data_IF_297861289510
#
_entry.id   IF_297861289510
#
_cell.length_a   1.000
_cell.length_b   1.000
_cell.length_c   1.000
_cell.angle_alpha   90.00
_cell.angle_beta   90.00
_cell.angle_gamma   90.00
#
_symmetry.space_group_name_H-M   'P 1'
#
loop_
_entity.id
_entity.type
_entity.pdbx_description
1 polymer ?
#
# COMPACT_ATOMS: atom_id res chain seq x y z
N UNK A 1 11.74 -9.54 -43.87
CA UNK A 1 10.48 -9.07 -43.43
C UNK A 1 10.21 -10.09 -42.14
N UNK A 2 10.11 -11.77 -42.24
CA UNK A 2 9.97 -12.30 -41.21
C UNK A 2 10.82 -12.22 -40.15
N UNK A 3 12.12 -11.74 -39.91
CA UNK A 3 12.85 -11.27 -38.26
C UNK A 3 11.99 -10.26 -37.97
N UNK A 4 11.67 -9.13 -38.27
CA UNK A 4 10.72 -8.49 -37.68
C UNK A 4 9.35 -8.50 -37.26
N UNK A 5 8.74 -9.84 -38.23
CA UNK A 5 7.35 -10.41 -37.58
C UNK A 5 7.74 -11.13 -36.55
N UNK A 6 9.09 -11.61 -36.13
CA UNK A 6 8.96 -12.42 -35.24
C UNK A 6 9.52 -11.77 -33.61
N UNK A 7 10.25 -10.30 -34.09
CA UNK A 7 10.68 -10.32 -32.82
C UNK A 7 8.99 -9.45 -32.64
N UNK A 8 8.42 -9.11 -33.02
CA UNK A 8 6.95 -8.04 -32.92
C UNK A 8 5.80 -8.94 -32.07
N UNK A 9 6.43 -10.55 -32.55
CA UNK A 9 5.08 -11.31 -31.67
C UNK A 9 5.64 -12.07 -30.43
N UNK A 10 7.24 -12.23 -30.44
CA UNK A 10 7.76 -12.16 -29.27
C UNK A 10 7.74 -11.29 -28.34
N UNK A 11 7.54 -9.79 -28.73
CA UNK A 11 7.24 -8.73 -27.69
C UNK A 11 6.14 -8.93 -27.47
N UNK A 12 5.14 -8.83 -27.99
CA UNK A 12 3.56 -8.88 -27.93
C UNK A 12 3.09 -10.21 -27.01
N UNK A 13 4.32 -11.26 -27.24
CA UNK A 13 3.94 -12.62 -26.32
C UNK A 13 4.24 -12.24 -24.79
N UNK A 14 5.28 -11.66 -24.70
CA UNK A 14 5.74 -11.35 -23.37
C UNK A 14 5.01 -10.11 -22.57
N UNK A 15 4.42 -9.04 -23.54
CA UNK A 15 3.33 -8.11 -22.90
C UNK A 15 2.07 -8.83 -22.71
N UNK A 16 1.56 -10.06 -22.99
CA UNK A 16 0.53 -10.84 -22.97
C UNK A 16 0.44 -12.34 -21.95
N UNK A 17 1.18 -12.37 -21.50
CA UNK A 17 1.68 -13.30 -20.66
C UNK A 17 1.04 -12.75 -19.25
N UNK A 18 0.01 -13.57 -18.56
CA UNK A 18 -0.53 -13.18 -17.15
C UNK A 18 0.59 -13.22 -16.25
N UNK A 19 0.42 -11.60 -15.57
CA UNK A 19 1.05 -11.44 -14.48
C UNK A 19 0.94 -12.15 -13.48
N UNK A 20 2.25 -13.23 -13.08
CA UNK A 20 2.08 -14.03 -12.30
C UNK A 20 2.70 -13.56 -11.25
N UNK A 21 1.90 -13.24 -9.90
CA UNK A 21 2.10 -12.33 -9.00
C UNK A 21 2.46 -13.49 -8.22
N UNK A 22 4.08 -12.78 -7.69
CA UNK A 22 4.56 -13.85 -7.10
C UNK A 22 3.56 -13.08 -5.39
N UNK A 23 3.26 -14.12 -4.44
CA UNK A 23 2.43 -13.77 -3.34
C UNK A 23 3.78 -13.21 -2.61
N UNK A 24 3.61 -12.53 -1.26
CA UNK A 24 4.15 -11.46 -0.37
C UNK A 24 5.12 -12.49 0.45
N UNK A 25 4.23 -13.38 0.74
CA UNK A 25 5.09 -14.71 1.45
C UNK A 25 6.07 -15.31 0.34
N UNK A 26 5.92 -15.50 -1.21
CA UNK A 26 7.15 -15.64 -1.45
C UNK A 26 8.29 -15.11 -1.49
N UNK A 27 8.10 -13.56 -2.11
CA UNK A 27 9.00 -12.84 -2.05
C UNK A 27 9.79 -12.23 -0.90
N UNK A 28 9.37 -12.68 0.97
CA UNK A 28 9.89 -12.17 1.51
C UNK A 28 10.53 -13.81 1.97
N UNK A 29 10.05 -15.07 2.18
CA UNK A 29 10.71 -15.96 1.98
C UNK A 29 12.18 -15.87 0.86
N UNK A 30 11.93 -15.84 -0.64
CA UNK A 30 13.63 -15.67 -1.34
C UNK A 30 14.14 -14.78 -1.18
N UNK A 31 13.69 -13.66 -0.37
CA UNK A 31 14.49 -12.60 -0.31
C UNK A 31 16.04 -12.94 0.24
N UNK A 32 17.30 -12.52 -0.02
CA UNK A 32 18.39 -12.66 0.57
C UNK A 32 19.09 -12.23 1.38
N UNK A 33 18.69 -10.60 0.90
CA UNK A 33 19.09 -9.29 1.64
C UNK A 33 18.32 -9.64 2.57
N UNK A 34 17.14 -9.83 3.39
CA UNK A 34 16.48 -10.02 4.59
C UNK A 34 16.81 -11.05 5.76
N UNK A 35 17.80 -11.36 4.87
CA UNK A 35 18.52 -12.47 6.21
C UNK A 35 19.15 -11.80 6.82
N UNK A 36 20.28 -10.96 6.68
CA UNK A 36 21.17 -10.49 7.16
C UNK A 36 21.15 -8.62 7.23
N UNK A 37 21.93 -8.20 8.03
CA UNK A 37 22.51 -6.83 8.21
C UNK A 37 21.34 -5.90 8.92
N UNK A 38 21.32 -4.62 8.06
CA UNK A 38 19.74 -3.94 8.58
C UNK A 38 18.57 -4.59 8.78
N UNK A 39 18.25 -5.18 7.69
CA UNK A 39 16.61 -5.37 7.42
C UNK A 39 16.63 -6.73 8.23
N UNK A 40 17.49 -7.18 8.15
CA UNK A 40 16.83 -8.49 9.49
C UNK A 40 16.50 -8.27 10.91
N UNK A 41 16.60 -6.88 10.86
CA UNK A 41 16.46 -6.54 12.21
C UNK A 41 15.12 -5.56 12.11
N UNK A 42 14.70 -4.60 10.96
CA UNK A 42 13.24 -3.89 11.07
C UNK A 42 12.89 -5.18 10.20
N UNK A 43 13.12 -6.26 10.36
CA UNK A 43 12.03 -7.61 10.15
C UNK A 43 11.72 -7.95 11.03
N UNK A 44 12.33 -7.95 12.10
CA UNK A 44 12.20 -8.64 13.38
C UNK A 44 11.00 -8.01 14.40
N UNK A 45 10.88 -6.57 13.65
CA UNK A 45 9.76 -5.41 13.90
C UNK A 45 8.62 -5.88 13.58
N UNK A 46 8.41 -6.60 12.10
CA UNK A 46 7.21 -7.47 11.61
C UNK A 46 6.57 -8.80 12.59
N UNK A 47 7.12 -9.18 13.81
CA UNK A 47 7.07 -10.48 14.53
C UNK A 47 6.73 -9.53 15.41
N UNK A 48 7.31 -8.59 15.80
CA UNK A 48 6.90 -8.24 17.53
C UNK A 48 6.37 -6.81 18.13
N UNK A 49 5.94 -6.00 16.63
CA UNK A 49 5.68 -4.68 16.82
C UNK A 49 4.81 -4.65 15.38
N UNK A 50 4.38 -5.05 14.63
CA UNK A 50 3.12 -5.19 13.38
C UNK A 50 2.07 -6.15 13.73
N UNK A 51 1.08 -5.39 14.89
CA UNK A 51 -0.16 -5.85 14.99
C UNK A 51 -1.05 -6.49 13.49
N UNK A 52 -0.86 -7.22 13.10
CA UNK A 52 -1.97 -8.34 12.26
C UNK A 52 -3.58 -8.01 12.26
N UNK A 53 -3.72 -7.82 13.25
CA UNK A 53 -5.21 -7.80 13.84
C UNK A 53 -5.43 -6.67 13.73
N UNK A 54 -5.17 -5.61 14.33
CA UNK A 54 -5.42 -4.19 14.34
C UNK A 54 -4.92 -3.63 12.99
N UNK A 55 -4.22 -3.79 12.01
CA UNK A 55 -4.27 -3.77 10.60
C UNK A 55 -5.18 -4.26 9.85
N UNK A 56 -5.67 -5.32 9.91
CA UNK A 56 -6.75 -6.38 9.19
C UNK A 56 -8.38 -5.41 9.56
N UNK A 57 -8.59 -4.86 10.99
CA UNK A 57 -9.56 -4.16 11.30
C UNK A 57 -9.50 -2.79 10.97
N UNK A 58 -8.53 -2.21 11.35
CA UNK A 58 -8.17 -0.89 10.54
C UNK A 58 -8.90 -0.84 8.78
N UNK A 59 -8.34 -2.09 8.49
CA UNK A 59 -8.73 -2.08 6.67
C UNK A 59 -10.05 -2.32 6.41
N UNK A 60 -10.78 -3.69 7.46
CA UNK A 60 -12.38 -3.29 7.53
C UNK A 60 -12.69 -2.39 7.44
N UNK A 61 -12.74 -1.32 8.72
CA UNK A 61 -13.25 0.18 8.89
C UNK A 61 -13.30 0.90 7.84
N UNK A 62 -11.91 0.65 7.05
CA UNK A 62 -12.03 1.56 5.54
C UNK A 62 -12.85 1.21 4.44
N UNK A 63 -13.17 -0.21 4.71
CA UNK A 63 -14.24 -0.66 4.00
C UNK A 63 -15.54 -0.07 3.81
N UNK A 64 -15.62 0.37 5.44
CA UNK A 64 -17.35 0.30 5.92
C UNK A 64 -18.29 1.66 5.32
N UNK A 65 -17.75 2.71 4.37
CA UNK A 65 -18.37 3.54 3.22
C UNK A 65 -17.31 4.39 3.12
N UNK A 66 -17.65 4.96 1.71
CA UNK A 66 -17.04 5.48 0.69
C UNK A 66 -15.87 6.80 1.73
N UNK A 67 -16.93 7.21 3.13
CA UNK A 67 -16.28 8.54 3.60
C UNK A 67 -15.50 8.09 4.43
N UNK A 68 -15.43 6.66 5.41
CA UNK A 68 -14.82 6.48 6.24
C UNK A 68 -13.32 5.95 5.72
N UNK A 69 -13.78 5.84 4.10
CA UNK A 69 -12.61 5.12 3.05
C UNK A 69 -12.13 6.32 2.88
N UNK A 70 -12.22 7.65 2.32
CA UNK A 70 -11.71 9.07 2.25
C UNK A 70 -11.43 9.75 3.99
N UNK A 71 -11.76 10.00 4.76
CA UNK A 71 -11.19 10.02 5.71
C UNK A 71 -9.67 9.07 6.30
N UNK A 72 -9.98 8.10 6.18
CA UNK A 72 -8.56 7.60 6.32
C UNK A 72 -7.61 7.71 4.79
N UNK A 73 -7.87 8.02 3.87
CA UNK A 73 -6.77 8.37 2.95
C UNK A 73 -6.25 9.59 2.89
N UNK A 74 -6.90 10.87 3.31
CA UNK A 74 -6.65 12.30 4.02
C UNK A 74 -5.76 11.70 5.15
N UNK A 75 -5.99 10.68 6.26
CA UNK A 75 -4.61 10.89 7.32
C UNK A 75 -3.16 10.25 6.62
N UNK A 76 -4.01 9.39 5.83
CA UNK A 76 -2.27 8.65 4.67
C UNK A 76 -1.71 9.37 4.08
N UNK A 77 -2.75 10.51 3.30
CA UNK A 77 -2.30 11.89 2.20
C UNK A 77 -1.21 12.48 2.85
N UNK A 78 -1.76 13.09 4.49
CA UNK A 78 -0.87 14.00 5.45
C UNK A 78 0.77 13.42 5.79
N UNK A 79 0.56 11.71 6.07
CA UNK A 79 2.09 11.01 7.01
C UNK A 79 3.19 10.77 5.95
N UNK A 80 2.29 10.54 4.29
CA UNK A 80 2.95 10.20 2.75
C UNK A 80 3.52 11.99 2.70
N UNK A 81 3.07 13.05 2.61
CA UNK A 81 3.12 13.80 2.10
C UNK A 81 4.21 14.66 2.94
N UNK A 82 4.38 14.50 4.59
CA UNK A 82 5.44 14.92 5.27
C UNK A 82 6.53 13.74 5.28
N UNK A 83 6.54 12.85 4.79
CA UNK A 83 7.69 11.69 4.95
C UNK A 83 8.37 12.04 3.04
N UNK A 84 7.85 12.24 1.92
CA UNK A 84 8.18 12.51 0.57
C UNK A 84 8.70 13.35 1.06
N UNK A 85 8.58 14.61 1.58
CA UNK A 85 8.93 16.01 1.11
C UNK A 85 9.97 16.06 2.30
N UNK A 86 10.59 15.19 3.37
CA UNK A 86 11.47 15.47 4.34
C UNK A 86 12.82 14.26 3.24
N UNK A 87 12.04 13.01 2.86
CA UNK A 87 12.53 12.10 2.17
C UNK A 87 13.82 12.99 0.91
N UNK A 88 12.72 14.19 0.31
CA UNK A 88 13.39 14.73 -0.91
C UNK A 88 14.33 15.72 -0.57
N UNK A 89 14.02 16.46 0.92
CA UNK A 89 14.81 17.44 1.65
C UNK A 89 16.17 17.30 2.13
N UNK A 90 16.14 15.57 2.58
CA UNK A 90 17.74 15.19 3.03
C UNK A 90 18.91 15.06 2.15
N UNK A 91 19.74 16.29 1.85
CA UNK A 91 20.94 15.72 1.22
C UNK A 91 22.08 14.74 2.85
N UNK A 92 21.80 14.38 3.55
CA UNK A 92 22.96 13.47 4.16
C UNK A 92 21.87 12.42 5.08
N UNK A 93 22.38 11.20 5.61
CA UNK A 93 22.43 10.38 6.63
C UNK A 93 21.27 9.11 5.19
N UNK A 94 21.49 8.08 6.34
CA UNK A 94 20.71 6.62 4.94
C UNK A 94 19.19 7.16 4.31
N UNK A 95 18.22 7.92 4.43
CA UNK A 95 17.67 8.43 3.60
C UNK A 95 17.93 8.97 2.19
N UNK A 96 18.74 9.89 2.15
CA UNK A 96 19.54 10.44 1.13
C UNK A 96 19.75 9.65 0.03
N UNK A 97 20.55 8.07 0.49
CA UNK A 97 21.35 7.19 -0.18
C UNK A 97 19.73 6.16 -0.83
N UNK A 98 19.17 6.03 -0.05
CA UNK A 98 18.03 4.81 -0.14
C UNK A 98 16.69 5.54 -1.46
N UNK A 99 16.35 6.92 -0.89
CA UNK A 99 15.17 7.14 -1.43
C UNK A 99 15.27 7.45 -2.63
N UNK A 100 16.59 8.12 -3.50
CA UNK A 100 16.56 8.16 -5.40
C UNK A 100 16.29 7.26 -6.08
N UNK A 101 16.38 6.09 -5.26
CA UNK A 101 16.39 5.05 -5.90
C UNK A 101 15.24 4.16 -6.30
N UNK A 102 14.24 4.74 -5.79
CA UNK A 102 12.92 4.27 -4.78
C UNK A 102 12.04 5.04 -5.72
N UNK A 103 12.08 6.80 -5.47
CA UNK A 103 11.38 7.51 -5.31
C UNK A 103 10.07 8.04 -6.81
N UNK A 104 10.50 7.56 -7.89
CA UNK A 104 9.98 7.33 -8.61
C UNK A 104 8.99 6.49 -8.98
N UNK A 105 8.89 5.72 -8.34
CA UNK A 105 8.24 4.43 -8.10
C UNK A 105 7.63 4.22 -7.26
N UNK A 106 7.83 4.45 -5.83
CA UNK A 106 7.09 4.49 -4.68
C UNK A 106 6.24 5.39 -4.29
N UNK A 107 6.28 6.75 -4.69
CA UNK A 107 5.56 7.74 -4.14
C UNK A 107 4.32 7.25 -4.40
N UNK A 108 3.51 7.61 -3.05
CA UNK A 108 2.25 7.63 -2.87
C UNK A 108 1.59 8.42 -2.59
N UNK A 109 1.66 10.28 -2.36
CA UNK A 109 0.81 11.29 -2.22
C UNK A 109 -0.16 11.54 -3.23
N UNK A 110 0.78 11.51 -4.79
CA UNK A 110 -0.37 11.96 -6.10
C UNK A 110 -1.31 10.94 -5.92
N UNK A 111 -0.94 9.79 -5.75
CA UNK A 111 -2.03 8.41 -6.31
C UNK A 111 -2.95 8.57 -4.90
N UNK A 112 -2.58 8.79 -3.31
CA UNK A 112 -3.26 9.06 -2.38
C UNK A 112 -4.77 10.14 -2.62
N UNK A 113 -4.15 11.53 -3.11
CA UNK A 113 -4.80 12.50 -3.87
C UNK A 113 -5.58 12.25 -4.84
N UNK A 114 -5.30 11.59 -6.17
CA UNK A 114 -6.45 10.81 -7.12
C UNK A 114 -7.79 9.99 -6.59
N UNK A 115 -7.21 9.33 -5.24
CA UNK A 115 -8.27 8.28 -4.34
C UNK A 115 -9.17 9.14 -3.56
N UNK A 116 -8.60 10.39 -3.07
CA UNK A 116 -9.95 11.68 -2.31
C UNK A 116 -10.41 12.08 -3.44
N UNK A 117 -9.61 12.30 -4.73
CA UNK A 117 -10.75 13.20 -5.56
C UNK A 117 -12.03 11.93 -6.16
N UNK A 118 -11.66 10.69 -6.47
CA UNK A 118 -12.37 10.00 -7.04
C UNK A 118 -13.52 9.58 -5.93
N UNK A 119 -13.52 10.10 -4.28
CA UNK A 119 -14.27 10.08 -3.95
C UNK A 119 -14.81 11.20 -3.15
N UNK A 120 -14.75 12.15 -3.76
CA UNK A 120 -14.74 14.02 -3.56
C UNK A 120 -16.78 14.01 -3.10
N UNK A 121 -17.08 12.52 -4.15
CA UNK A 121 -18.90 13.12 -3.65
C UNK A 121 -19.08 13.08 -1.71
N UNK A 122 -18.24 12.42 -1.22
CA UNK A 122 -18.10 12.93 0.42
C UNK A 122 -17.01 13.36 0.92
N UNK A 123 -17.89 14.47 1.52
CA UNK A 123 -16.96 15.59 2.18
C UNK A 123 -16.02 15.29 3.24
N UNK A 124 -14.58 14.89 2.97
CA UNK A 124 -13.78 14.21 4.19
C UNK A 124 -13.50 15.80 5.31
N UNK A 125 -14.18 14.71 6.34
CA UNK A 125 -14.24 15.73 7.38
C UNK A 125 -12.82 16.38 7.63
N UNK A 126 -12.86 17.39 7.69
CA UNK A 126 -11.23 18.58 7.46
C UNK A 126 -10.09 18.67 7.92
N UNK A 127 -10.14 17.76 9.37
CA UNK A 127 -9.21 17.36 10.56
C UNK A 127 -7.90 16.24 10.57
N UNK A 128 -7.33 16.59 10.46
CA UNK A 128 -6.18 15.37 10.79
C UNK A 128 -6.51 14.99 12.62
N UNK A 129 -6.37 13.55 12.66
CA UNK A 129 -6.62 13.14 13.51
C UNK A 129 -5.44 13.16 14.94
N UNK A 130 -5.48 13.65 15.91
CA UNK A 130 -4.61 13.15 16.97
C UNK A 130 -3.32 12.62 17.19
N UNK A 131 -4.05 11.11 16.23
CA UNK A 131 -2.65 9.59 16.35
C UNK A 131 -1.73 10.65 14.74
N UNK A 132 -2.55 10.99 13.76
CA UNK A 132 -2.00 11.30 12.61
C UNK A 132 -1.29 12.46 12.35
N UNK A 133 -1.61 13.55 13.47
CA UNK A 133 -0.98 14.62 13.70
C UNK A 133 0.83 14.16 14.56
N UNK A 134 0.39 13.63 15.69
CA UNK A 134 1.59 12.61 16.56
C UNK A 134 2.26 12.67 15.83
N UNK A 135 1.92 11.41 14.77
CA UNK A 135 2.99 10.45 13.36
C UNK A 135 3.31 11.28 12.54
N UNK A 136 2.60 12.25 11.83
CA UNK A 136 3.21 13.82 11.42
C UNK A 136 4.55 14.23 12.07
N UNK A 137 4.36 14.93 12.83
CA UNK A 137 5.24 14.93 13.76
C UNK A 137 6.39 14.33 13.72
N UNK A 138 6.73 12.68 14.68
CA UNK A 138 7.60 11.73 14.38
C UNK A 138 8.69 12.28 13.10
N UNK A 139 7.50 12.04 12.04
CA UNK A 139 8.47 12.02 10.89
C UNK A 139 8.98 13.50 10.74
N UNK A 140 8.49 14.51 10.93
CA UNK A 140 9.43 15.45 10.98
C UNK A 140 10.60 15.82 11.30
N UNK A 141 10.32 15.70 12.86
CA UNK A 141 11.38 15.53 13.91
C UNK A 141 12.42 14.75 13.45
N UNK A 142 12.39 13.43 12.98
CA UNK A 142 13.19 12.20 12.70
C UNK A 142 14.64 12.94 12.04
N UNK A 143 16.19 12.49 12.21
CA UNK A 143 16.87 12.84 11.46
C UNK A 143 16.73 11.80 9.93
N UNK A 144 17.87 12.51 9.50
CA UNK A 144 17.95 11.94 7.83
C UNK A 144 18.49 10.07 8.10
N UNK A 145 19.14 9.60 9.02
CA UNK A 145 19.58 8.55 8.82
C UNK A 145 18.26 7.57 9.56
N UNK A 146 16.95 8.29 10.59
CA UNK A 146 16.06 7.85 11.52
C UNK A 146 14.64 7.65 10.48
N UNK A 147 14.72 8.30 9.29
CA UNK A 147 13.92 8.30 8.15
C UNK A 147 13.68 7.28 7.37
N UNK A 148 14.76 6.55 7.49
CA UNK A 148 14.69 4.98 7.03
C UNK A 148 14.08 4.10 7.22
N UNK A 149 13.48 4.32 8.91
CA UNK A 149 12.63 3.28 9.61
C UNK A 149 11.47 3.61 8.78
N UNK A 150 11.08 4.62 8.44
CA UNK A 150 9.49 5.27 8.18
C UNK A 150 9.31 4.86 6.60
N UNK A 151 10.53 4.75 5.66
CA UNK A 151 10.54 4.33 4.52
C UNK A 151 10.45 3.00 4.14
N UNK A 152 10.96 2.11 5.32
CA UNK A 152 10.89 0.48 5.73
C UNK A 152 9.76 0.18 6.25
N UNK A 153 9.32 0.43 6.79
CA UNK A 153 7.81 0.93 7.56
C UNK A 153 6.33 0.87 6.92
N UNK A 154 6.51 2.08 6.01
CA UNK A 154 5.27 2.44 5.17
C UNK A 154 5.77 1.68 3.91
N UNK A 155 6.80 1.45 2.97
CA UNK A 155 6.62 0.93 1.31
C UNK A 155 7.17 -0.15 1.58
N UNK A 156 7.29 -1.10 2.38
CA UNK A 156 7.57 -2.85 2.43
C UNK A 156 6.00 -3.00 2.64
N UNK A 157 5.03 -2.00 3.61
CA UNK A 157 3.63 -2.26 3.37
C UNK A 157 2.95 -2.29 2.04
N UNK A 158 3.03 -1.52 1.49
CA UNK A 158 2.79 -0.99 0.45
C UNK A 158 3.37 -2.33 -0.53
N UNK A 159 4.24 -2.47 -0.66
CA UNK A 159 4.97 -3.30 -1.99
C UNK A 159 4.60 -4.65 -1.53
N UNK A 160 4.25 -5.06 -0.44
CA UNK A 160 4.35 -6.50 0.26
C UNK A 160 2.54 -6.35 0.35
N UNK A 161 1.72 -5.68 0.86
CA UNK A 161 0.00 -5.39 0.84
C UNK A 161 -0.24 -4.74 0.46
N UNK A 162 -0.23 -3.95 -0.39
CA UNK A 162 -0.95 -2.53 -0.41
C UNK A 162 -1.64 -2.88 -2.18
N UNK A 163 -1.14 -3.87 -3.32
CA UNK A 163 -1.40 -4.13 -4.06
C UNK A 163 -2.92 -5.02 -3.41
N UNK A 164 -2.85 -5.92 -3.16
CA UNK A 164 -3.90 -7.12 -2.93
C UNK A 164 -5.27 -6.61 -2.24
N UNK A 165 -4.96 -5.61 -1.58
CA UNK A 165 -6.03 -4.27 -0.45
C UNK A 165 -6.77 -4.01 -2.06
N UNK A 166 -6.18 -3.34 -2.90
CA UNK A 166 -7.34 -2.61 -3.93
C UNK A 166 -8.42 -2.95 -4.28
N UNK A 167 -8.18 -4.40 -4.78
CA UNK A 167 -9.60 -5.15 -5.40
C UNK A 167 -10.68 -5.35 -4.83
N UNK A 168 -10.69 -5.70 -3.10
CA UNK A 168 -11.51 -5.87 -1.86
C UNK A 168 -12.05 -4.54 -1.47
N UNK A 169 -11.15 -3.13 -1.97
CA UNK A 169 -11.33 -1.85 -1.55
C UNK A 169 -12.78 -1.69 -2.75
N UNK A 170 -12.40 -1.67 -4.18
CA UNK A 170 -12.93 -2.03 -5.15
C UNK A 170 -14.49 -2.25 -5.20
N UNK A 171 -14.39 -3.73 -4.96
CA UNK A 171 -15.53 -4.19 -4.42
C UNK A 171 -16.65 -4.15 -3.44
N UNK A 172 -16.20 -3.57 -2.50
CA UNK A 172 -16.98 -3.29 -1.13
C UNK A 172 -17.53 -2.20 -1.17
N UNK A 173 -16.50 -0.80 -1.81
CA UNK A 173 -17.13 0.34 -2.07
C UNK A 173 -18.00 0.68 -3.22
N UNK A 174 -17.89 0.07 -4.15
CA UNK A 174 -18.29 0.35 -5.38
C UNK A 174 -17.67 1.05 -6.57
N UNK A 175 -16.21 1.24 -6.52
CA UNK A 175 -15.53 2.36 -6.87
C UNK A 175 -15.38 1.54 -8.60
N UNK A 176 -15.38 2.95 -9.63
CA UNK A 176 -15.74 2.34 -11.01
C UNK A 176 -14.10 2.13 -11.36
N UNK A 177 -13.28 2.16 -10.52
CA UNK A 177 -11.72 1.55 -10.79
C UNK A 177 -10.90 1.24 -10.08
N UNK A 178 -9.68 0.69 -9.63
CA UNK A 178 -8.74 0.63 -8.50
C UNK A 178 -8.40 1.60 -8.35
N UNK A 179 -8.24 1.72 -6.63
CA UNK A 179 -7.67 2.92 -6.02
C UNK A 179 -6.35 3.08 -6.07
N UNK A 180 -5.63 4.08 -7.05
CA UNK A 180 -4.17 4.28 -7.05
C UNK A 180 -3.25 4.29 -6.17
N UNK A 181 -3.25 4.11 -5.07
CA UNK A 181 -2.49 3.97 -3.95
C UNK A 181 -2.31 2.82 -3.80
N UNK A 182 -3.02 1.88 -4.30
CA UNK A 182 -2.73 0.67 -4.28
C UNK A 182 -2.30 -0.37 -5.68
N UNK A 183 -1.67 0.92 -6.41
CA UNK A 183 -1.11 0.67 -7.98
C UNK A 183 -0.04 1.05 -7.93
N UNK A 184 0.87 -0.02 -8.71
CA UNK A 184 2.03 0.29 -8.88
C UNK A 184 2.25 0.45 -10.59
N UNK A 185 3.87 0.85 -11.29
CA UNK A 185 3.91 1.07 -12.49
C UNK A 185 4.07 -0.70 -12.72
N UNK A 186 3.81 -0.76 -13.94
CA UNK A 186 3.96 -2.12 -14.63
C UNK A 186 4.89 -2.61 -14.37
N UNK A 187 6.14 -1.99 -14.46
CA UNK A 187 7.63 -2.42 -14.34
C UNK A 187 7.59 -2.99 -12.99
N UNK A 188 7.49 -1.99 -11.80
CA UNK A 188 7.39 -2.75 -10.79
C UNK A 188 6.34 -3.65 -10.41
N UNK A 189 5.22 -3.61 -10.97
CA UNK A 189 4.48 -5.27 -10.68
C UNK A 189 5.12 -6.55 -10.94
N UNK A 190 5.42 -6.80 -12.25
CA UNK A 190 6.12 -7.32 -12.71
C UNK A 190 7.81 -7.93 -12.44
N UNK A 191 8.48 -6.99 -11.52
CA UNK A 191 9.54 -7.54 -10.92
C UNK A 191 9.48 -7.09 -9.47
N UNK A 192 8.11 -7.17 -9.24
CA UNK A 192 8.06 -6.71 -7.52
C UNK A 192 9.13 -7.75 -6.35
N UNK A 193 9.26 -8.88 -6.37
CA UNK A 193 10.76 -9.29 -5.81
C UNK A 193 11.57 -8.38 -5.53
N UNK A 194 12.29 -8.20 -7.44
CA UNK A 194 13.70 -7.76 -7.04
C UNK A 194 13.80 -6.11 -6.43
N UNK A 195 12.29 -5.83 -6.89
CA UNK A 195 11.96 -4.48 -6.17
C UNK A 195 12.47 -4.43 -4.84
N UNK A 196 11.54 -4.97 -3.94
CA UNK A 196 11.66 -5.40 -2.54
C UNK A 196 13.08 -6.03 -2.25
N UNK A 197 13.88 -6.52 -3.25
CA UNK A 197 15.05 -7.31 -2.37
C UNK A 197 16.49 -5.78 -2.81
N UNK A 198 16.02 -5.14 -3.49
CA UNK A 198 16.64 -4.22 -3.98
C UNK A 198 17.04 -3.24 -3.04
N UNK A 199 15.58 -2.68 -2.32
CA UNK A 199 15.19 -1.78 -1.15
C UNK A 199 15.86 -2.69 -0.16
N UNK A 200 15.94 -3.80 0.64
CA UNK A 200 16.22 -4.43 1.68
C UNK A 200 17.84 -4.62 0.97
N UNK A 201 18.67 -4.61 0.02
CA UNK A 201 20.11 -4.48 -0.41
C UNK A 201 20.48 -2.89 -0.01
N UNK A 202 19.61 -1.97 -0.13
CA UNK A 202 20.26 -0.54 -0.01
C UNK A 202 20.07 -0.23 1.30
N UNK A 203 19.23 -0.89 2.07
CA UNK A 203 19.37 -0.99 3.68
C UNK A 203 20.28 -1.29 4.07
N UNK A 204 20.91 -2.65 3.89
CA UNK A 204 21.69 -3.23 4.40
C UNK A 204 23.10 -2.34 3.67
N UNK A 205 23.38 -2.56 2.27
CA UNK A 205 24.56 -1.03 2.24
C UNK A 205 24.52 -0.11 3.57
N UNK A 206 23.56 0.79 3.65
CA UNK A 206 23.46 1.84 4.65
C UNK A 206 23.62 1.48 6.07
N UNK A 207 23.01 0.18 6.87
CA UNK A 207 23.83 -0.43 7.67
C UNK A 207 25.06 -1.14 7.96
N UNK A 208 25.92 -1.04 6.86
CA UNK A 208 27.63 -1.69 7.31
C UNK A 208 28.19 -0.23 7.18
N UNK A 209 27.43 1.01 6.87
CA UNK A 209 28.01 2.10 6.87
C UNK A 209 27.93 3.32 8.50
N UNK A 210 27.22 2.98 8.93
CA UNK A 210 26.59 3.49 10.15
C UNK A 210 27.17 3.08 11.39
N UNK A 211 27.33 3.77 12.30
CA UNK A 211 27.64 3.54 13.97
C UNK A 211 26.49 2.87 14.47
N UNK A 212 26.76 1.94 15.34
CA UNK A 212 25.86 0.96 16.48
C UNK A 212 24.82 1.83 17.12
N UNK A 213 25.11 3.05 17.34
CA UNK A 213 23.73 4.17 17.71
C UNK A 213 22.44 4.68 16.67
N UNK A 214 23.25 5.03 15.27
CA UNK A 214 22.55 5.27 14.32
C UNK A 214 21.61 3.94 14.15
N UNK A 215 22.36 2.89 13.90
CA UNK A 215 21.69 2.12 13.75
C UNK A 215 20.61 1.15 14.68
N UNK A 216 20.75 2.02 16.04
CA UNK A 216 19.87 1.44 17.02
C UNK A 216 18.46 2.47 16.79
N UNK A 217 18.78 4.19 16.53
CA UNK A 217 17.69 4.81 16.30
C UNK A 217 16.55 4.80 15.04
N UNK A 218 17.39 4.21 14.03
CA UNK A 218 16.85 4.16 13.00
C UNK A 218 15.57 2.32 13.24
N UNK A 219 16.04 1.32 13.81
CA UNK A 219 15.08 0.23 14.19
C UNK A 219 14.30 0.87 15.54
N UNK A 220 14.80 1.61 16.27
CA UNK A 220 13.73 2.62 17.19
C UNK A 220 12.70 3.50 16.63
N UNK A 221 13.01 4.18 15.35
CA UNK A 221 12.22 4.96 14.51
C UNK A 221 11.09 4.50 13.69
N UNK A 222 11.48 3.24 13.17
CA UNK A 222 10.95 2.14 12.73
C UNK A 222 9.53 1.33 13.48
N UNK A 223 10.25 0.98 15.00
CA UNK A 223 9.40 0.84 15.93
C UNK A 223 8.36 1.92 16.81
N UNK A 224 8.46 3.03 16.32
CA UNK A 224 7.62 4.00 16.68
C UNK A 224 6.73 4.14 15.24
N UNK A 225 7.28 4.25 14.33
CA UNK A 225 6.29 3.95 12.91
C UNK A 225 4.97 2.99 13.04
N UNK A 226 5.51 1.69 13.55
CA UNK A 226 4.50 0.67 13.56
C UNK A 226 3.58 0.81 14.61
N UNK A 227 4.23 1.85 15.73
CA UNK A 227 2.84 2.14 17.21
C UNK A 227 2.10 3.43 16.16
N UNK A 228 3.04 4.21 16.02
CA UNK A 228 1.93 4.86 15.17
C UNK A 228 0.88 5.10 14.31
N UNK A 229 0.98 3.44 13.13
CA UNK A 229 0.18 3.56 12.49
C UNK A 229 -1.10 2.53 13.16
N UNK A 230 -0.27 1.32 14.05
CA UNK A 230 -1.72 1.10 15.00
C UNK A 230 -2.31 2.23 15.64
N UNK A 231 -2.10 3.49 16.59
CA UNK A 231 -2.30 4.47 17.11
C UNK A 231 -3.96 5.02 16.01
N UNK A 232 -3.28 5.56 15.00
CA UNK A 232 -4.12 5.70 13.84
C UNK A 232 -5.54 4.83 13.97
N UNK A 233 -5.40 3.73 14.02
CA UNK A 233 -6.67 2.67 13.90
C UNK A 233 -7.38 2.65 15.35
N UNK A 234 -6.64 2.39 16.73
CA UNK A 234 -7.09 2.52 18.08
C UNK A 234 -7.40 3.21 18.55
N UNK A 235 -7.34 4.73 17.93
CA UNK A 235 -7.51 5.91 18.46
C UNK A 235 -8.99 5.75 18.80
N UNK A 236 -9.78 5.67 17.46
CA UNK A 236 -11.38 5.35 17.31
C UNK A 236 -12.46 4.80 18.14
N UNK A 237 -11.45 4.54 19.28
CA UNK A 237 -12.28 3.13 20.18
C UNK A 237 -12.69 2.04 19.64
N UNK A 238 -12.55 0.79 20.42
CA UNK A 238 -12.96 -0.09 20.08
C UNK A 238 -14.27 -0.51 19.63
N UNK A 239 -15.62 -0.27 20.27
CA UNK A 239 -16.61 -0.24 19.43
C UNK A 239 -16.76 0.15 18.28
N UNK A 240 -16.41 1.53 17.80
CA UNK A 240 -16.50 1.97 16.53
C UNK A 240 -15.93 1.31 15.56
N UNK A 241 -14.16 0.59 15.82
CA UNK A 241 -13.75 -0.29 15.00
C UNK A 241 -14.84 -1.80 14.70
N UNK A 242 -15.22 -2.25 16.20
CA UNK A 242 -15.97 -3.33 15.82
C UNK A 242 -16.93 -3.35 14.63
N UNK A 243 -18.00 -2.20 15.09
CA UNK A 243 -18.63 -1.78 14.11
C UNK A 243 -18.71 -1.57 13.20
N UNK A 244 -17.33 -0.65 12.96
CA UNK A 244 -17.16 -0.29 11.19
C UNK A 244 -16.63 -1.56 10.97
N UNK A 245 -15.60 -2.17 11.40
CA UNK A 245 -15.20 -3.72 10.76
C UNK A 245 -16.39 -4.57 10.13
N UNK A 246 -17.65 -5.05 11.46
CA UNK A 246 -18.50 -5.56 10.80
C UNK A 246 -19.39 -5.14 9.17
N UNK A 247 -19.63 -3.31 9.07
CA UNK A 247 -19.79 -2.89 7.93
C UNK A 247 -18.64 -3.41 7.05
N UNK A 248 -17.43 -3.07 7.30
CA UNK A 248 -16.53 -3.29 6.04
C UNK A 248 -16.70 -4.68 5.17
N UNK A 249 -16.89 -5.73 6.45
CA UNK A 249 -17.38 -7.43 6.08
C UNK A 249 -18.67 -8.07 5.18
N UNK A 250 -19.68 -6.63 5.67
CA UNK A 250 -20.61 -6.79 4.59
C UNK A 250 -20.59 -6.34 3.60
N UNK A 251 -20.34 -5.09 2.79
CA UNK A 251 -19.45 -4.52 1.94
C UNK A 251 -19.36 -5.18 1.16
N UNK A 252 -18.36 -5.85 1.45
CA UNK A 252 -17.09 -6.72 0.72
C UNK A 252 -17.74 -7.60 0.59
N UNK A 253 -18.77 -8.16 1.14
CA UNK A 253 -19.30 -10.13 0.89
C UNK A 253 -20.40 -9.36 -0.71
N UNK A 254 -21.22 -8.43 0.00
CA UNK A 254 -22.09 -7.79 -1.04
C UNK A 254 -21.28 -7.37 -2.43
N UNK A 255 -20.47 -6.61 -2.42
CA UNK A 255 -19.41 -6.14 -3.38
C UNK A 255 -19.09 -7.35 -4.40
N UNK A 256 -18.71 -8.38 -4.02
CA UNK A 256 -18.39 -9.60 -4.16
C UNK A 256 -19.54 -10.86 -4.89
N UNK A 257 -20.80 -10.76 -3.72
CA UNK A 257 -22.00 -11.11 -4.78
C UNK A 257 -22.59 -10.48 -5.65
N UNK A 258 -22.56 -8.94 -5.73
CA UNK A 258 -22.81 -8.24 -7.37
C UNK A 258 -22.01 -8.38 -8.46
N UNK A 259 -20.71 -8.73 -8.68
CA UNK A 259 -19.92 -8.80 -9.19
C UNK A 259 -20.17 -10.53 -10.01
N UNK A 260 -20.39 -10.99 -8.98
CA UNK A 260 -20.86 -12.69 -9.50
C UNK A 260 -22.55 -12.76 -10.32
N UNK A 261 -23.18 -11.92 -9.85
CA UNK A 261 -24.65 -11.90 -9.84
C UNK A 261 -24.55 -10.80 -11.74
N UNK A 262 -23.95 -9.97 -11.27
CA UNK A 262 -24.05 -9.05 -12.66
C UNK A 262 -24.30 -9.69 -13.51
N UNK A 263 -23.00 -11.03 -14.40
CA UNK A 263 -23.39 -11.18 -15.45
C UNK A 263 -24.31 -11.98 -16.21
N UNK A 264 -25.06 -13.12 -14.83
CA UNK A 264 -26.35 -13.76 -14.96
C UNK A 264 -27.71 -12.78 -14.91
N UNK A 265 -27.59 -11.65 -14.46
CA UNK A 265 -28.68 -10.78 -14.24
C UNK A 265 -28.62 -10.11 -16.39
N UNK A 266 -27.74 -9.67 -16.48
CA UNK A 266 -27.44 -9.21 -18.10
C UNK A 266 -27.91 -10.04 -18.91
N UNK A 267 -27.37 -11.58 -18.58
CA UNK A 267 -27.92 -12.65 -19.73
C UNK A 267 -29.29 -12.59 -19.68
N UNK A 268 -29.87 -12.83 -18.43
CA UNK A 268 -31.69 -12.84 -18.46
C UNK A 268 -32.49 -11.72 -19.10
N UNK A 269 -31.83 -10.66 -18.77
CA UNK A 269 -32.43 -9.40 -19.81
C UNK A 269 -32.39 -9.35 -21.32
N UNK A 270 -30.70 -10.01 -21.81
CA UNK A 270 -30.10 -9.65 -22.66
C UNK A 270 -31.41 -10.96 -23.68
N UNK A 271 -31.58 -11.64 -23.16
CA UNK A 271 -32.48 -12.85 -24.09
C UNK A 271 -34.03 -12.90 -23.61
N UNK A 272 -34.70 -12.17 -22.86
CA UNK A 272 -35.56 -11.26 -22.82
C UNK A 272 -36.26 -10.01 -23.76
N UNK A 273 -34.88 -9.58 -24.15
CA UNK A 273 -35.06 -8.50 -25.38
C UNK A 273 -34.86 -9.02 -26.57
N UNK A 274 -34.12 -10.37 -26.86
CA UNK A 274 -33.67 -10.51 -27.79
C UNK A 274 -35.21 -11.38 -28.48
N UNK A 275 -36.00 -12.50 -26.95
CA UNK A 275 -37.32 -13.10 -27.75
C UNK A 275 -38.66 -12.13 -27.65
N UNK A 276 -38.86 -10.63 -27.34
CA UNK A 276 -39.05 -9.93 -27.62
C UNK A 276 -39.32 -9.27 -28.96
N UNK A 277 -37.89 -9.27 -29.79
CA UNK A 277 -37.60 -8.89 -31.11
C UNK A 277 -37.98 -10.09 -32.22
N UNK A 278 -38.02 -11.00 -31.60
CA UNK A 278 -38.71 -12.09 -32.58
C UNK A 278 -40.01 -12.42 -32.62
N UNK A 279 -40.95 -11.91 -31.91
CA UNK A 279 -42.45 -12.08 -31.93
C UNK A 279 -42.78 -10.37 -32.71
#
# INVERSE_FOLDING_TARGET
>A
MAASVTRARTTARLALQPVRWSSSRSIFRGSKANKMGLSLELDALLRNSHDMRVFGLGFLVELSSRAAYARCVAQRLAYYGAMERRFDGCSTGAISKVWPLFARDLRRHDRLARDLDAVSDVAPSGELSPATRAYVRSIEGASPDALLGHFYTRYFADLFGGSMLGTPTELALGLPHKCAAYTFEPHVLRARGDVVERAYEAINECGDAISPQVRREIVDEARAAFAHNARMITERGGLAIGVGAARGVANLVGGYARKRLAPAVLGEIAGRIATRRMS
#
